data_IF_237610145022
#
_entry.id   IF_237610145022
#
_cell.length_a   1.000
_cell.length_b   1.000
_cell.length_c   1.000
_cell.angle_alpha   90.00
_cell.angle_beta   90.00
_cell.angle_gamma   90.00
#
_symmetry.space_group_name_H-M   'P 1'
#
loop_
_entity.id
_entity.type
_entity.pdbx_description
1 polymer ?
#
# COMPACT_ATOMS: atom_id res chain seq x y z
N UNK A 1 0.07 -16.21 -8.85
CA UNK A 1 0.86 -17.84 -8.27
C UNK A 1 0.49 -19.01 -9.74
N UNK A 2 1.63 -19.85 -9.64
CA UNK A 2 1.33 -21.15 -10.47
C UNK A 2 0.50 -21.63 -10.15
N UNK A 3 -0.47 -22.27 -9.31
CA UNK A 3 -1.44 -22.56 -8.88
C UNK A 3 -2.91 -21.72 -8.93
N UNK A 4 -4.23 -21.95 -9.37
CA UNK A 4 -4.88 -21.35 -9.75
C UNK A 4 -6.17 -20.58 -8.49
N UNK A 5 -5.51 -20.97 -7.51
CA UNK A 5 -6.05 -20.45 -5.38
C UNK A 5 -5.59 -21.58 -4.61
N UNK A 6 -6.21 -21.54 -3.57
CA UNK A 6 -5.94 -22.52 -2.56
C UNK A 6 -7.36 -23.97 -3.11
N UNK A 7 -6.92 -24.89 -2.81
CA UNK A 7 -7.65 -26.11 -3.26
C UNK A 7 -8.18 -26.56 -1.90
N UNK A 8 -9.41 -27.23 -1.51
CA UNK A 8 -10.18 -28.02 -0.50
C UNK A 8 -9.57 -29.38 -0.38
N UNK A 9 -8.41 -30.10 -1.60
CA UNK A 9 -7.67 -30.89 -1.34
C UNK A 9 -6.93 -30.77 -2.09
N UNK A 10 -5.97 -32.12 -2.08
CA UNK A 10 -4.80 -32.24 -2.79
C UNK A 10 -5.64 -32.62 -4.45
N UNK A 11 -5.28 -31.73 -5.57
CA UNK A 11 -6.37 -31.97 -6.84
C UNK A 11 -5.55 -33.57 -7.56
N UNK A 12 -4.42 -33.92 -7.04
CA UNK A 12 -3.67 -35.18 -7.54
C UNK A 12 -4.22 -35.85 -7.12
N UNK A 13 -5.11 -36.25 -5.73
CA UNK A 13 -5.79 -37.23 -5.22
C UNK A 13 -6.76 -36.97 -5.37
N UNK A 14 -7.61 -36.58 -5.13
CA UNK A 14 -8.73 -36.16 -5.06
C UNK A 14 -9.39 -34.99 -5.94
N UNK A 15 -10.04 -36.07 -7.19
CA UNK A 15 -10.56 -35.27 -8.45
C UNK A 15 -11.94 -34.76 -8.18
N UNK A 16 -12.67 -34.55 -7.23
CA UNK A 16 -13.76 -33.54 -6.28
C UNK A 16 -12.86 -32.37 -5.56
N UNK A 17 -11.31 -32.07 -5.59
CA UNK A 17 -10.63 -31.32 -4.85
C UNK A 17 -11.22 -29.92 -5.66
N UNK A 18 -11.84 -28.52 -4.93
CA UNK A 18 -12.45 -27.53 -5.99
C UNK A 18 -11.18 -26.46 -4.97
N UNK A 19 -11.35 -24.98 -5.39
CA UNK A 19 -10.55 -23.73 -5.10
C UNK A 19 -11.43 -23.52 -4.02
N UNK A 20 -11.00 -22.94 -2.86
CA UNK A 20 -11.95 -22.37 -1.84
C UNK A 20 -12.09 -20.77 -2.49
N UNK A 21 -13.03 -20.60 -3.01
CA UNK A 21 -13.45 -19.09 -4.06
C UNK A 21 -13.39 -17.98 -2.43
N UNK A 22 -14.36 -18.14 -1.25
CA UNK A 22 -13.85 -16.89 -0.65
C UNK A 22 -13.44 -17.73 0.80
N UNK A 23 -12.80 -16.91 1.95
CA UNK A 23 -12.69 -17.47 3.55
C UNK A 23 -12.17 -16.12 4.00
N UNK A 24 -12.22 -15.90 5.26
CA UNK A 24 -11.83 -14.78 6.24
C UNK A 24 -10.75 -15.83 7.08
N UNK A 25 -10.62 -16.97 6.97
CA UNK A 25 -9.52 -17.80 7.85
C UNK A 25 -8.03 -18.19 7.21
N UNK A 26 -7.37 -17.72 7.44
CA UNK A 26 -5.66 -17.50 6.74
C UNK A 26 -5.58 -19.09 7.45
N UNK A 27 -5.82 -19.19 8.97
CA UNK A 27 -5.77 -20.64 9.47
C UNK A 27 -6.12 -21.54 8.81
N UNK A 28 -7.36 -21.91 8.22
CA UNK A 28 -7.98 -22.55 7.27
C UNK A 28 -7.44 -23.12 6.11
N UNK A 29 -7.39 -21.94 5.53
CA UNK A 29 -6.05 -22.49 4.18
C UNK A 29 -4.64 -22.80 4.93
N UNK A 30 -3.86 -22.35 5.56
CA UNK A 30 -2.94 -23.29 6.05
C UNK A 30 -3.28 -24.86 6.13
N UNK A 31 -4.11 -24.79 6.54
CA UNK A 31 -4.62 -26.35 6.77
C UNK A 31 -4.68 -27.22 5.49
N UNK A 32 -5.23 -26.32 4.34
CA UNK A 32 -5.12 -27.01 3.39
C UNK A 32 -4.31 -26.95 2.60
N UNK A 33 -3.22 -25.95 2.88
CA UNK A 33 -1.95 -26.71 2.00
C UNK A 33 -0.88 -28.05 2.45
N UNK A 34 -1.14 -28.47 1.51
CA UNK A 34 -0.53 -30.02 1.47
C UNK A 34 1.27 -28.93 1.14
N UNK A 35 1.64 -30.42 2.24
CA UNK A 35 3.39 -29.94 2.16
C UNK A 35 3.99 -31.04 1.15
N UNK A 36 3.96 -29.56 -0.13
CA UNK A 36 5.07 -30.71 -1.22
C UNK A 36 6.19 -30.62 -0.53
N UNK A 37 7.03 -32.18 -0.67
CA UNK A 37 8.23 -32.62 -0.57
C UNK A 37 9.42 -31.63 -1.08
N UNK A 38 9.12 -30.75 -1.67
CA UNK A 38 9.68 -30.03 -2.59
C UNK A 38 10.74 -28.36 -2.13
N UNK A 39 11.87 -29.40 -0.92
CA UNK A 39 12.37 -28.08 -0.45
C UNK A 39 13.49 -27.03 -0.70
N UNK A 40 13.35 -27.02 -2.23
CA UNK A 40 13.90 -25.88 -2.86
C UNK A 40 13.26 -24.67 -3.67
N UNK A 41 11.58 -24.49 -3.04
CA UNK A 41 10.58 -23.79 -3.35
C UNK A 41 11.00 -22.53 -2.53
N UNK A 42 12.07 -21.51 -2.82
CA UNK A 42 11.92 -19.98 -2.22
C UNK A 42 10.55 -19.26 -2.68
N UNK A 43 9.64 -19.81 -1.80
CA UNK A 43 8.47 -18.52 -2.54
C UNK A 43 7.06 -19.73 -2.65
N UNK A 44 6.91 -20.30 -1.81
CA UNK A 44 5.46 -21.26 -1.47
C UNK A 44 4.27 -20.95 -1.59
N UNK A 45 3.21 -21.70 -0.75
CA UNK A 45 1.95 -21.04 -0.88
C UNK A 45 1.69 -20.46 0.73
N UNK A 46 2.90 -20.87 1.14
CA UNK A 46 2.94 -20.37 3.13
C UNK A 46 3.41 -19.56 2.63
N UNK A 47 4.74 -18.60 2.03
CA UNK A 47 5.04 -17.86 2.11
C UNK A 47 3.61 -16.23 1.65
N UNK A 48 3.09 -16.73 0.65
CA UNK A 48 1.54 -16.08 0.51
C UNK A 48 0.75 -15.89 1.08
N UNK A 49 0.74 -17.31 1.67
CA UNK A 49 -0.50 -16.89 3.10
C UNK A 49 0.09 -15.75 4.14
N UNK A 50 1.08 -15.96 4.75
CA UNK A 50 2.00 -15.32 5.63
C UNK A 50 1.60 -13.49 4.75
N UNK A 51 1.88 -13.47 3.97
CA UNK A 51 2.03 -11.80 2.84
C UNK A 51 0.66 -11.55 3.09
N UNK A 52 -0.63 -12.33 3.09
CA UNK A 52 -1.71 -12.58 2.70
C UNK A 52 -2.36 -12.02 4.05
N UNK A 53 -2.18 -13.01 5.42
CA UNK A 53 -2.45 -12.35 6.87
C UNK A 53 -1.75 -11.17 7.15
N UNK A 54 -0.90 -11.22 6.70
CA UNK A 54 -0.16 -9.07 7.09
C UNK A 54 -0.97 -8.26 6.34
N UNK A 55 -1.61 -8.66 5.31
CA UNK A 55 -2.46 -7.40 4.46
C UNK A 55 -3.79 -7.94 4.95
N UNK A 56 -4.65 -8.83 5.53
CA UNK A 56 -5.56 -9.08 5.96
C UNK A 56 -5.92 -7.97 7.44
N UNK A 57 -4.62 -8.59 7.88
CA UNK A 57 -4.79 -7.52 9.43
C UNK A 57 -4.75 -6.04 9.60
N UNK A 58 -4.80 -5.64 7.91
CA UNK A 58 -4.87 -4.37 7.77
C UNK A 58 -6.30 -3.75 6.89
N UNK A 59 -7.23 -4.71 6.93
CA UNK A 59 -8.56 -4.50 6.50
C UNK A 59 -8.27 -4.76 4.87
N UNK A 60 -7.55 -4.53 4.17
CA UNK A 60 -7.09 -5.41 2.76
C UNK A 60 -7.27 -6.46 2.15
N UNK A 61 -8.80 -6.87 1.13
CA UNK A 61 -9.01 -7.56 0.69
C UNK A 61 -7.69 -8.25 -0.40
N UNK A 62 -7.53 -9.60 -0.31
CA UNK A 62 -6.64 -10.30 -1.05
C UNK A 62 -7.07 -11.30 -1.79
N UNK A 63 -6.86 -11.55 -3.04
CA UNK A 63 -6.99 -12.45 -3.80
C UNK A 63 -5.33 -12.97 -4.46
N UNK A 64 -5.34 -14.57 -4.18
CA UNK A 64 -4.34 -15.43 -4.54
C UNK A 64 -4.93 -16.03 -5.89
N UNK A 65 -4.31 -15.52 -7.01
CA UNK A 65 -5.07 -16.10 -8.45
C UNK A 65 -3.64 -16.53 -9.25
N UNK A 66 -4.14 -17.28 -10.16
CA UNK A 66 -3.58 -18.40 -11.16
C UNK A 66 -3.14 -17.23 -11.92
N UNK A 67 -1.48 -16.93 -12.21
CA UNK A 67 -0.97 -16.25 -13.12
C UNK A 67 -0.83 -16.76 -14.69
N UNK A 68 -1.22 -17.84 -14.51
CA UNK A 68 -1.55 -18.10 -16.08
C UNK A 68 -2.44 -18.53 -16.47
N UNK A 69 -3.36 -18.69 -15.97
CA UNK A 69 -4.93 -18.36 -15.94
C UNK A 69 -5.56 -17.00 -17.04
N UNK A 70 -5.66 -17.75 -18.46
CA UNK A 70 -6.40 -16.31 -18.99
C UNK A 70 -7.31 -15.54 -18.82
N UNK A 71 -7.95 -14.53 -18.76
CA UNK A 71 -9.10 -13.84 -18.25
C UNK A 71 -8.71 -13.63 -16.80
N UNK A 72 -7.93 -13.89 -15.92
CA UNK A 72 -8.31 -14.01 -14.51
C UNK A 72 -7.69 -12.68 -14.06
N UNK A 73 -7.60 -12.00 -14.04
CA UNK A 73 -7.62 -10.53 -13.73
C UNK A 73 -9.03 -9.65 -14.48
N UNK A 74 -9.53 -9.79 -15.08
CA UNK A 74 -10.80 -9.64 -15.95
C UNK A 74 -11.89 -10.22 -15.20
N UNK A 75 -11.89 -11.67 -14.67
CA UNK A 75 -12.55 -12.44 -14.26
C UNK A 75 -13.33 -11.52 -12.72
N UNK A 76 -11.85 -11.39 -12.15
CA UNK A 76 -11.51 -11.21 -11.02
C UNK A 76 -12.35 -9.36 -10.39
N UNK A 77 -12.02 -8.69 -11.85
CA UNK A 77 -12.66 -7.41 -12.11
C UNK A 77 -14.07 -7.05 -12.07
N UNK A 78 -14.61 -8.21 -12.99
CA UNK A 78 -16.16 -8.20 -13.13
C UNK A 78 -16.66 -9.19 -12.33
N UNK A 79 -16.34 -9.31 -11.27
CA UNK A 79 -16.82 -10.10 -9.73
C UNK A 79 -17.56 -11.40 -10.44
N UNK A 80 -16.70 -12.17 -11.07
CA UNK A 80 -16.69 -13.60 -11.60
C UNK A 80 -16.24 -14.49 -10.62
N UNK A 81 -16.51 -15.43 -10.04
CA UNK A 81 -15.44 -16.27 -8.84
C UNK A 81 -14.37 -17.04 -10.07
N UNK A 82 -12.83 -16.44 -9.29
CA UNK A 82 -11.42 -16.98 -9.98
C UNK A 82 -10.52 -16.59 -8.60
N UNK A 83 -9.84 -18.08 -8.00
CA UNK A 83 -9.38 -18.06 -7.44
C UNK A 83 -8.97 -18.27 -6.06
N UNK A 84 -8.80 -17.52 -5.02
CA UNK A 84 -8.97 -17.61 -3.67
C UNK A 84 -9.38 -15.95 -3.15
N UNK A 85 -10.12 -15.55 -2.66
CA UNK A 85 -10.32 -14.38 -2.11
C UNK A 85 -10.22 -14.32 -0.42
N UNK A 86 -9.66 -13.86 0.15
CA UNK A 86 -9.40 -13.67 1.45
C UNK A 86 -9.98 -12.23 1.73
N UNK A 87 -11.00 -12.24 2.69
CA UNK A 87 -11.85 -11.13 3.65
C UNK A 87 -11.22 -10.65 4.27
N UNK A 88 -11.24 -9.65 4.61
CA UNK A 88 -10.80 -8.85 6.12
C UNK A 88 -11.72 -9.37 7.01
N UNK A 89 -11.17 -9.72 8.27
CA UNK A 89 -12.48 -10.24 9.52
C UNK A 89 -13.33 -9.18 9.71
N UNK A 90 -14.48 -9.50 10.02
CA UNK A 90 -15.45 -9.35 9.86
C UNK A 90 -16.10 -7.98 10.66
N UNK A 91 -14.53 -7.27 11.54
CA UNK A 91 -14.95 -6.17 12.73
C UNK A 91 -14.29 -4.64 12.11
N UNK A 92 -14.22 -4.77 10.98
CA UNK A 92 -13.36 -4.00 10.51
C UNK A 92 -13.63 -2.66 9.44
N UNK A 93 -14.91 -2.45 9.57
CA UNK A 93 -15.32 -1.06 8.64
C UNK A 93 -14.63 0.22 8.61
N UNK A 94 -13.87 0.70 9.99
CA UNK A 94 -13.30 1.41 9.56
C UNK A 94 -11.50 1.44 8.76
N UNK A 95 -11.38 -0.44 8.79
CA UNK A 95 -10.27 -0.82 8.24
C UNK A 95 -9.54 -0.19 6.61
N UNK A 96 -10.55 0.16 5.81
CA UNK A 96 -10.30 0.64 4.23
C UNK A 96 -9.70 1.82 4.34
N UNK A 97 -9.70 2.92 5.28
CA UNK A 97 -8.36 4.01 5.52
C UNK A 97 -7.12 3.56 5.90
N UNK A 98 -7.41 2.76 6.93
CA UNK A 98 -6.36 2.05 7.86
C UNK A 98 -5.42 1.59 6.75
N UNK A 99 -5.74 0.40 6.29
CA UNK A 99 -4.89 0.03 5.14
C UNK A 99 -4.13 0.61 4.05
N UNK A 100 -4.94 1.78 3.68
CA UNK A 100 -3.97 2.74 2.37
C UNK A 100 -3.08 3.38 3.07
N UNK A 101 -2.94 4.17 4.39
CA UNK A 101 -2.42 4.62 5.34
C UNK A 101 -1.40 3.61 5.95
N UNK A 102 -1.48 2.31 5.86
CA UNK A 102 -0.43 1.23 6.28
C UNK A 102 0.26 0.70 5.45
N UNK A 103 -0.01 0.56 4.07
CA UNK A 103 0.36 -0.01 2.89
C UNK A 103 1.82 1.33 2.63
N UNK A 104 1.06 2.71 2.93
CA UNK A 104 2.43 3.92 2.91
C UNK A 104 3.36 3.42 4.22
N UNK A 105 2.78 3.24 5.39
CA UNK A 105 3.64 3.27 6.29
C UNK A 105 4.98 1.48 6.27
N UNK A 106 4.41 0.83 5.47
CA UNK A 106 5.15 -0.73 5.51
C UNK A 106 5.99 -0.51 4.33
N UNK A 107 5.41 0.30 3.30
CA UNK A 107 6.84 0.31 2.06
C UNK A 107 8.22 0.73 2.57
N UNK A 108 9.18 -0.37 2.55
CA UNK A 108 10.35 -0.29 3.02
C UNK A 108 11.27 0.89 2.09
N UNK A 109 10.69 0.85 1.18
CA UNK A 109 11.23 2.09 0.33
C UNK A 109 10.88 2.95 -0.52
N UNK A 110 10.92 4.73 0.11
CA UNK A 110 10.63 5.75 -0.30
C UNK A 110 11.60 6.35 -1.70
N UNK A 111 11.08 6.57 -2.43
CA UNK A 111 11.59 7.04 -3.52
C UNK A 111 12.38 8.62 -3.25
N UNK A 112 11.94 9.37 -2.68
CA UNK A 112 13.07 10.74 -2.21
C UNK A 112 11.85 11.35 -0.85
N UNK A 113 12.42 12.41 -0.24
CA UNK A 113 11.75 13.30 0.86
C UNK A 113 11.21 14.72 0.86
N UNK A 114 10.51 15.07 1.16
CA UNK A 114 10.19 16.27 1.14
C UNK A 114 10.48 16.52 2.90
N UNK A 115 11.64 17.88 2.98
CA UNK A 115 11.99 18.17 3.77
C UNK A 115 11.01 19.55 3.76
N UNK A 116 10.34 19.64 5.15
CA UNK A 116 9.12 20.90 5.59
C UNK A 116 9.37 21.95 6.54
N UNK A 117 9.03 23.07 7.01
CA UNK A 117 9.47 23.83 7.79
C UNK A 117 7.73 22.83 9.27
N UNK A 118 8.30 23.56 10.82
CA UNK A 118 7.45 22.95 11.89
C UNK A 118 6.05 23.58 11.42
N UNK A 119 5.27 24.44 10.64
CA UNK A 119 4.07 24.74 10.52
C UNK A 119 3.53 23.86 9.75
N UNK A 120 4.41 23.53 8.43
CA UNK A 120 3.80 22.20 7.64
C UNK A 120 3.66 20.94 8.39
N UNK A 121 4.26 20.73 9.18
CA UNK A 121 4.42 19.51 9.75
C UNK A 121 3.27 19.08 10.69
N UNK A 122 3.01 20.16 11.72
CA UNK A 122 1.70 20.84 12.84
C UNK A 122 0.72 20.60 11.78
N UNK A 123 0.49 20.87 10.60
CA UNK A 123 -0.56 21.28 9.69
C UNK A 123 -1.07 19.55 9.24
N UNK A 124 0.11 18.95 9.08
CA UNK A 124 -0.01 17.49 8.89
C UNK A 124 -0.48 16.73 9.36
N UNK A 125 -0.33 16.67 10.88
CA UNK A 125 0.02 16.29 12.30
C UNK A 125 -1.79 16.94 12.32
N UNK A 126 -2.54 17.67 12.00
CA UNK A 126 -3.70 18.38 12.14
C UNK A 126 -4.60 17.86 11.41
N UNK A 127 -4.26 17.02 10.61
CA UNK A 127 -4.91 16.40 9.66
C UNK A 127 -4.97 17.59 8.24
N UNK A 128 -4.33 18.30 7.96
CA UNK A 128 -4.09 19.62 6.59
C UNK A 128 -3.52 18.29 5.53
N UNK A 129 -3.09 19.72 4.53
CA UNK A 129 -2.78 19.05 3.51
C UNK A 129 -1.55 19.57 3.33
N UNK A 130 -0.48 19.07 3.21
CA UNK A 130 1.12 19.83 2.79
C UNK A 130 1.09 20.60 1.48
N UNK A 131 1.36 22.35 1.88
CA UNK A 131 1.13 22.85 0.57
C UNK A 131 2.51 23.16 0.28
N UNK A 132 2.58 24.04 -0.67
CA UNK A 132 4.12 24.47 -1.13
C UNK A 132 5.18 25.14 -0.67
N UNK A 133 4.56 26.50 0.34
CA UNK A 133 4.53 27.14 1.16
C UNK A 133 5.31 26.48 2.29
N UNK A 134 5.28 25.45 2.98
CA UNK A 134 5.33 24.55 3.84
C UNK A 134 6.60 24.01 3.92
N UNK A 135 7.11 23.53 2.04
CA UNK A 135 8.25 22.76 1.81
C UNK A 135 9.81 23.81 1.77
N UNK A 136 10.26 23.51 2.52
CA UNK A 136 11.55 24.01 2.37
C UNK A 136 12.70 23.36 1.13
N UNK A 137 12.93 22.27 1.33
CA UNK A 137 13.76 21.19 0.34
C UNK A 137 13.12 20.01 -0.14
N UNK A 138 13.59 19.54 -1.25
CA UNK A 138 13.74 18.50 -1.57
C UNK A 138 14.75 16.97 -1.55
N UNK A 139 14.45 16.07 -1.24
CA UNK A 139 16.05 15.00 -1.78
C UNK A 139 15.40 14.00 -2.40
N UNK A 140 16.20 13.32 -3.31
CA UNK A 140 16.21 12.60 -4.14
C UNK A 140 15.45 12.48 -5.53
N UNK A 141 14.63 12.01 -5.96
CA UNK A 141 14.15 12.13 -7.26
C UNK A 141 12.82 10.83 -7.37
N UNK A 142 11.61 11.41 -6.91
CA UNK A 142 10.51 11.30 -7.39
C UNK A 142 9.15 11.43 -8.14
N UNK A 143 8.72 10.67 -8.39
CA UNK A 143 7.37 11.10 -9.57
C UNK A 143 6.13 11.29 -8.79
N UNK A 144 4.70 11.86 -9.58
CA UNK A 144 3.57 11.40 -8.93
C UNK A 144 3.24 10.22 -8.92
N UNK A 145 2.56 10.16 -7.60
CA UNK A 145 2.36 8.37 -7.05
C UNK A 145 3.34 7.66 -6.10
N UNK A 146 4.70 8.66 -6.24
CA UNK A 146 5.77 7.54 -5.76
C UNK A 146 5.13 8.06 -4.30
N UNK A 147 5.46 6.98 -3.09
CA UNK A 147 6.00 7.35 -1.39
C UNK A 147 7.19 8.05 -1.27
N UNK A 148 7.22 9.22 -0.65
CA UNK A 148 8.18 9.86 -0.02
C UNK A 148 8.50 10.09 1.20
N UNK A 149 9.20 10.28 1.43
CA UNK A 149 9.45 10.64 3.22
C UNK A 149 9.14 11.90 3.65
N UNK A 150 8.50 12.34 4.97
CA UNK A 150 8.28 13.85 5.16
C UNK A 150 9.21 13.88 6.18
N UNK A 151 10.36 14.83 5.87
CA UNK A 151 10.97 14.91 7.34
C UNK A 151 10.80 16.71 8.03
N UNK A 152 11.25 16.47 8.92
CA UNK A 152 11.59 17.76 10.36
C UNK A 152 12.47 18.53 9.37
N UNK A 153 12.93 19.32 10.05
CA UNK A 153 13.91 20.45 9.21
C UNK A 153 15.17 19.97 9.73
N UNK A 154 15.31 18.96 10.72
CA UNK A 154 16.37 18.28 11.27
C UNK A 154 17.02 17.12 10.48
N UNK A 155 16.20 16.88 9.39
CA UNK A 155 15.83 15.90 8.94
C UNK A 155 15.68 14.91 9.34
N UNK A 156 14.86 14.73 10.20
CA UNK A 156 14.25 13.23 10.85
C UNK A 156 13.09 13.38 10.30
N UNK A 157 12.57 11.65 9.85
CA UNK A 157 11.82 11.44 9.24
C UNK A 157 10.42 11.31 10.10
N UNK A 158 9.56 11.82 9.80
CA UNK A 158 7.94 12.39 11.05
C UNK A 158 7.31 11.14 9.89
N UNK A 159 7.19 10.75 8.92
CA UNK A 159 6.21 10.35 8.61
C UNK A 159 6.24 9.98 6.28
N UNK A 160 5.25 9.53 5.96
CA UNK A 160 5.69 9.45 4.65
C UNK A 160 4.39 9.87 3.90
N UNK A 161 4.16 10.15 2.98
CA UNK A 161 3.01 10.81 1.98
C UNK A 161 3.17 10.49 0.63
N UNK A 162 2.00 10.29 -0.26
CA UNK A 162 2.02 10.12 -1.31
C UNK A 162 2.17 11.27 -2.31
N UNK A 163 3.24 11.72 -3.01
CA UNK A 163 3.36 12.64 -4.06
C UNK A 163 2.33 13.11 -5.03
N UNK A 164 1.78 14.43 -4.58
CA UNK A 164 0.76 15.02 -6.11
C UNK A 164 1.70 15.38 -7.38
N UNK A 165 2.66 15.78 -7.08
CA UNK A 165 3.62 15.79 -8.24
C UNK A 165 5.09 15.57 -8.57
N UNK A 166 5.58 15.68 -9.77
CA UNK A 166 7.23 15.22 -9.83
C UNK A 166 8.35 16.10 -8.73
N UNK A 167 9.27 15.83 -8.30
CA UNK A 167 10.00 16.30 -8.07
C UNK A 167 10.36 17.71 -8.70
N UNK A 168 10.48 17.92 -9.87
CA UNK A 168 10.25 18.71 -10.43
C UNK A 168 9.37 20.31 -10.79
N UNK A 169 8.87 19.52 -10.45
CA UNK A 169 7.22 20.26 -10.49
C UNK A 169 6.88 21.21 -8.69
N UNK A 170 7.98 20.12 -7.85
CA UNK A 170 7.56 20.37 -6.78
C UNK A 170 8.55 21.18 -6.39
N UNK A 171 9.76 20.91 -6.57
CA UNK A 171 11.07 22.03 -6.71
C UNK A 171 10.76 23.36 -7.39
N UNK A 172 10.28 23.90 -8.24
CA UNK A 172 9.69 24.72 -9.05
C UNK A 172 8.55 25.65 -7.77
N UNK A 173 8.08 25.36 -7.16
CA UNK A 173 6.79 25.54 -6.64
C UNK A 173 6.99 25.83 -5.07
N UNK A 174 8.16 25.14 -4.31
CA UNK A 174 8.44 25.01 -2.68
C UNK A 174 8.42 26.35 -2.40
N UNK A 175 8.05 26.92 -1.08
CA UNK A 175 8.28 27.97 -0.88
C UNK A 175 7.08 29.16 -1.10
N UNK A 176 6.72 29.00 -2.04
CA UNK A 176 5.04 29.90 -2.85
C UNK A 176 3.73 29.89 -2.24
N UNK A 177 3.42 30.89 -2.30
CA UNK A 177 1.82 30.68 -1.68
C UNK A 177 1.69 30.15 -2.94
N UNK A 178 -0.15 29.70 -2.07
CA UNK A 178 -1.06 28.67 -3.00
C UNK A 178 -1.43 29.60 -4.27
N UNK A 179 -1.46 30.32 -4.05
CA UNK A 179 -2.10 31.60 -5.69
C UNK A 179 -1.47 31.54 -6.59
N UNK A 180 0.13 31.45 -6.42
CA UNK A 180 1.42 31.46 -6.97
C UNK A 180 2.01 30.51 -7.51
N UNK A 181 1.98 29.34 -6.79
CA UNK A 181 1.71 27.73 -7.44
C UNK A 181 1.01 26.89 -8.17
N UNK A 182 -0.27 27.27 -7.87
CA UNK A 182 -1.66 27.33 -8.87
C UNK A 182 -1.27 27.95 -10.15
N UNK A 183 -0.49 28.97 -10.35
CA UNK A 183 -0.70 29.39 -11.71
C UNK A 183 0.68 28.33 -12.42
N UNK A 184 1.69 28.42 -11.46
CA UNK A 184 3.18 27.59 -11.85
C UNK A 184 2.62 25.85 -12.74
N UNK A 185 1.57 25.19 -11.41
CA UNK A 185 1.59 23.97 -11.68
C UNK A 185 0.48 23.54 -12.69
N UNK A 186 -0.26 25.06 -13.49
CA UNK A 186 -1.59 24.68 -14.64
C UNK A 186 -2.63 25.43 -13.76
N UNK A 187 -3.79 25.73 -14.49
CA UNK A 187 -4.63 26.17 -14.05
C UNK A 187 -5.80 25.03 -13.77
N UNK A 188 -6.30 25.14 -12.47
CA UNK A 188 -7.41 23.96 -12.25
C UNK A 188 -6.96 22.93 -11.59
N UNK A 189 -5.74 22.82 -10.83
CA UNK A 189 -4.79 21.83 -10.08
C UNK A 189 -4.84 22.75 -8.87
N UNK A 190 -5.13 21.66 -7.54
CA UNK A 190 -5.44 22.78 -6.24
C UNK A 190 -3.71 22.21 -6.10
N UNK A 191 -3.03 23.35 -5.67
CA UNK A 191 -1.93 23.26 -4.87
C UNK A 191 -1.33 22.39 -3.91
N UNK A 192 -2.06 21.45 -3.12
CA UNK A 192 -1.54 20.59 -1.80
C UNK A 192 -0.71 19.71 -2.86
N UNK A 193 0.68 19.19 -2.03
CA UNK A 193 1.21 18.70 -2.53
C UNK A 193 1.77 16.56 -2.12
N UNK A 194 0.74 16.80 -0.52
CA UNK A 194 0.62 15.66 0.26
C UNK A 194 -0.70 16.01 0.56
N UNK A 195 -2.19 14.76 0.57
CA UNK A 195 -2.71 15.01 1.15
C UNK A 195 -2.96 14.16 2.73
N UNK A 196 -3.78 14.65 3.47
CA UNK A 196 -3.84 13.72 4.91
C UNK A 196 -4.56 12.48 4.66
N UNK A 197 -5.16 12.06 4.11
CA UNK A 197 -5.43 10.64 3.81
C UNK A 197 -4.51 9.98 2.80
N UNK A 198 -3.33 10.44 2.62
CA UNK A 198 -2.14 10.05 2.03
C UNK A 198 -1.22 10.01 2.58
N UNK A 199 -0.98 10.60 4.07
CA UNK A 199 -0.33 10.74 4.73
C UNK A 199 0.01 10.24 5.74
N UNK A 200 0.82 9.28 6.13
CA UNK A 200 0.85 8.78 7.83
C UNK A 200 1.80 9.37 8.67
N UNK A 201 1.71 9.59 9.80
CA UNK A 201 3.04 9.80 10.93
C UNK A 201 3.44 8.87 11.38
N UNK A 202 4.83 8.73 11.64
CA UNK A 202 5.51 7.75 11.87
C UNK A 202 5.47 8.06 13.41
N UNK A 203 5.29 6.61 14.46
CA UNK A 203 5.73 7.15 15.72
C UNK A 203 7.61 6.67 15.70
N UNK A 204 8.26 7.20 16.31
CA UNK A 204 9.89 6.56 16.68
C UNK A 204 9.80 5.82 17.43
N UNK A 205 10.08 4.74 16.99
CA UNK A 205 9.81 3.13 17.37
C UNK A 205 9.76 1.87 16.96
N UNK A 206 9.02 1.81 15.85
CA UNK A 206 8.22 0.15 15.34
C UNK A 206 9.04 -0.54 14.41
N UNK A 207 10.56 0.23 13.68
CA UNK A 207 11.10 -0.55 12.92
C UNK A 207 12.56 -1.53 13.04
N UNK A 208 12.61 -1.73 14.65
CA UNK A 208 13.41 -2.69 15.33
C UNK A 208 12.69 -4.64 15.76
N UNK A 209 11.51 -4.72 15.47
CA UNK A 209 10.54 -5.81 15.60
C UNK A 209 11.27 -6.93 14.43
#
# INVERSE_FOLDING_TARGET
TDVEGVYTADPARHPDARIVERTTSIAALRRLCFAKRDAESTGGMATKLDAAERVQSYGIPTVILGGRVSGALEALFDRHPVGTLIEPAADDAGAALDARRHWIAVQTRVAGALVVDEGALAALERRASLLPSGIVRIEGRFRRGDIVAVKDPSGRERGRGVARFDDWEVERVRGLHTSEARHLLGSGRSAWVVRPDQFVLMNAGEDEA
#
